data_IF_868638214593
#
_entry.id   IF_868638214593
#
_cell.length_a   1.000
_cell.length_b   1.000
_cell.length_c   1.000
_cell.angle_alpha   90.00
_cell.angle_beta   90.00
_cell.angle_gamma   90.00
#
_symmetry.space_group_name_H-M   'P 1'
#
loop_
_entity.id
_entity.type
_entity.pdbx_description
1 polymer ?
#
# COMPACT_ATOMS: atom_id res chain seq x y z
N UNK A 1 -4.93 -15.06 0.40
CA UNK A 1 -5.81 -14.52 -0.21
C UNK A 1 -5.33 -12.55 0.29
N UNK A 2 -5.29 -12.24 -0.97
CA UNK A 2 -4.99 -10.70 -0.36
C UNK A 2 -6.02 -10.06 -0.61
N UNK A 3 -5.18 -8.59 -0.11
CA UNK A 3 -6.85 -7.62 0.19
C UNK A 3 -6.64 -7.08 -0.89
N UNK A 4 -8.21 -6.55 -1.81
CA UNK A 4 -8.70 -5.52 -2.49
C UNK A 4 -8.98 -4.48 -2.17
N UNK A 5 -8.04 -3.69 -2.71
CA UNK A 5 -7.84 -1.84 -2.31
C UNK A 5 -7.34 -1.35 -3.60
N UNK A 6 -8.15 -0.29 -3.99
CA UNK A 6 -7.67 0.61 -4.64
C UNK A 6 -7.09 1.72 -4.77
N UNK A 7 -5.72 1.87 -5.42
CA UNK A 7 -4.70 2.84 -4.93
C UNK A 7 -4.98 4.12 -5.78
N UNK A 8 -5.60 5.48 -4.77
CA UNK A 8 -6.56 6.95 -5.22
C UNK A 8 -5.32 7.47 -5.40
N UNK A 9 -4.36 7.54 -4.58
CA UNK A 9 -3.07 8.58 -4.64
C UNK A 9 -1.87 7.87 -4.02
N UNK A 10 -0.90 8.23 -4.95
CA UNK A 10 0.63 7.24 -4.76
C UNK A 10 1.34 8.01 -5.52
N UNK A 11 2.77 7.63 -5.14
CA UNK A 11 3.76 8.56 -5.95
C UNK A 11 5.02 7.70 -5.49
N UNK A 12 5.76 7.87 -6.79
CA UNK A 12 7.06 6.99 -7.16
C UNK A 12 8.21 6.94 -5.76
N UNK A 13 8.71 6.14 -5.52
CA UNK A 13 10.03 6.30 -4.28
C UNK A 13 11.12 5.48 -4.34
N UNK A 14 12.10 6.30 -4.60
CA UNK A 14 13.57 5.06 -4.92
C UNK A 14 13.72 4.26 -4.01
N UNK A 15 14.38 3.33 -4.91
CA UNK A 15 14.20 1.90 -4.00
C UNK A 15 14.09 0.85 -4.91
N UNK A 16 13.97 -0.35 -3.90
CA UNK A 16 13.55 -1.41 -5.36
C UNK A 16 12.83 -2.58 -3.69
N UNK A 17 12.05 -3.31 -4.15
CA UNK A 17 11.19 -4.03 -3.13
C UNK A 17 10.57 -5.60 -4.23
N UNK A 18 9.92 -6.33 -3.23
CA UNK A 18 9.54 -7.40 -4.45
C UNK A 18 8.04 -6.98 -4.71
N UNK A 19 7.72 -7.05 -5.97
CA UNK A 19 6.01 -6.65 -6.44
C UNK A 19 5.43 -7.35 -5.29
N UNK A 20 4.16 -6.30 -5.35
CA UNK A 20 3.38 -6.78 -4.58
C UNK A 20 3.70 -7.32 -2.71
N UNK A 21 4.49 -6.62 -2.48
CA UNK A 21 5.14 -6.71 -1.20
C UNK A 21 4.68 -5.46 -0.39
N UNK A 22 4.31 -5.30 0.63
CA UNK A 22 4.49 -4.08 1.56
C UNK A 22 6.28 -3.96 2.00
N UNK A 23 6.79 -2.78 1.99
CA UNK A 23 8.60 -2.75 2.03
C UNK A 23 8.43 -1.98 3.47
N UNK A 24 7.23 -0.83 3.76
CA UNK A 24 7.36 0.26 4.53
C UNK A 24 5.99 0.64 5.19
N UNK A 25 6.01 0.72 6.41
CA UNK A 25 4.74 1.35 6.54
C UNK A 25 4.98 2.75 7.90
N UNK A 26 4.34 3.95 7.49
CA UNK A 26 4.67 5.37 8.07
C UNK A 26 3.74 6.19 8.30
N UNK A 27 3.53 7.23 8.73
CA UNK A 27 2.63 8.14 8.79
C UNK A 27 2.38 9.12 7.66
N UNK A 28 2.93 8.69 6.44
CA UNK A 28 2.53 9.55 5.45
C UNK A 28 1.85 8.27 4.70
N UNK A 29 2.15 6.80 4.38
CA UNK A 29 1.28 6.08 4.01
C UNK A 29 2.39 4.54 3.49
N UNK A 30 1.78 4.18 2.90
CA UNK A 30 2.28 2.65 3.13
C UNK A 30 3.47 2.36 1.40
N UNK A 31 4.05 1.97 1.52
CA UNK A 31 5.18 1.60 0.17
C UNK A 31 5.60 0.34 -0.08
N UNK A 32 4.74 0.05 -1.30
CA UNK A 32 4.74 -1.22 -1.68
C UNK A 32 5.76 -1.91 -3.16
N UNK A 33 6.50 -2.58 -3.14
CA UNK A 33 7.05 -3.29 -4.12
C UNK A 33 6.11 -3.00 -5.39
N UNK A 34 6.82 -2.66 -6.52
CA UNK A 34 6.41 -2.93 -7.85
C UNK A 34 7.32 -3.62 -8.84
N UNK A 35 6.77 -3.94 -10.18
CA UNK A 35 8.23 -4.51 -10.67
C UNK A 35 8.95 -3.70 -11.25
N UNK A 36 8.84 -1.80 -10.98
CA UNK A 36 10.18 -1.67 -11.59
C UNK A 36 10.37 -0.46 -10.62
N UNK A 37 10.52 -0.82 -9.26
CA UNK A 37 10.72 -0.24 -8.49
C UNK A 37 9.78 -0.12 -7.00
N UNK A 38 9.37 1.34 -5.96
CA UNK A 38 8.41 0.81 -4.72
C UNK A 38 7.33 2.67 -5.41
N UNK A 39 6.69 2.33 -4.81
CA UNK A 39 5.10 3.22 -5.03
C UNK A 39 4.87 3.37 -3.40
N UNK A 40 5.07 4.80 -3.09
CA UNK A 40 4.44 5.52 -1.68
C UNK A 40 2.79 5.47 -2.02
N UNK A 41 1.76 4.96 -1.46
CA UNK A 41 0.40 4.53 -1.21
C UNK A 41 0.11 6.38 -0.53
N UNK A 42 -0.50 6.90 -0.78
CA UNK A 42 -1.02 8.21 0.17
C UNK A 42 -2.62 7.59 0.63
N UNK A 43 -3.22 7.74 -0.55
CA UNK A 43 -4.82 7.59 -0.13
C UNK A 43 -5.18 6.16 -0.81
N UNK A 44 -6.34 5.42 -0.31
CA UNK A 44 -6.38 4.06 -1.20
C UNK A 44 -8.32 4.16 -0.58
N UNK A 45 -8.54 2.86 -1.24
CA UNK A 45 -9.65 2.84 -0.80
C UNK A 45 -10.47 1.26 -0.55
N UNK A 46 -10.11 0.67 -0.04
CA UNK A 46 -10.73 -0.85 0.53
C UNK A 46 -11.59 -1.36 -0.31
N UNK A 47 -11.76 -2.21 -1.03
CA UNK A 47 -12.95 -2.57 -1.32
C UNK A 47 -14.41 -2.81 -0.29
N UNK A 48 -15.31 -2.43 -0.99
CA UNK A 48 -16.45 -1.71 0.14
C UNK A 48 -16.81 -0.84 0.79
N UNK A 49 -15.79 0.11 0.76
CA UNK A 49 -15.29 1.11 2.00
C UNK A 49 -14.99 2.14 1.57
N UNK A 50 -15.01 3.14 2.08
CA UNK A 50 -14.86 4.52 1.78
C UNK A 50 -13.36 5.16 1.70
N UNK A 51 -12.79 6.14 0.81
CA UNK A 51 -11.48 6.34 0.66
C UNK A 51 -10.56 6.70 1.90
N UNK A 52 -9.55 6.36 2.19
CA UNK A 52 -8.84 6.63 3.45
C UNK A 52 -7.55 6.62 3.26
N UNK A 53 -7.00 7.79 3.94
CA UNK A 53 -5.11 8.01 3.98
C UNK A 53 -4.62 6.63 3.76
N UNK A 54 -3.85 5.84 3.75
CA UNK A 54 -3.19 4.82 3.51
C UNK A 54 -2.77 4.48 4.73
N UNK A 55 -2.18 5.54 6.03
CA UNK A 55 -1.81 5.02 7.53
C UNK A 55 -3.05 4.59 8.24
N UNK A 56 -4.00 5.12 7.62
CA UNK A 56 -5.24 4.73 8.76
C UNK A 56 -5.62 3.44 8.31
N UNK A 57 -5.50 3.12 6.64
CA UNK A 57 -5.88 1.98 5.93
C UNK A 57 -5.11 0.41 6.85
N UNK A 58 -3.71 0.95 6.98
CA UNK A 58 -2.34 0.16 7.37
C UNK A 58 -3.17 -0.17 8.99
N UNK A 59 -2.90 0.89 9.82
CA UNK A 59 -3.27 0.58 11.05
C UNK A 59 -4.58 0.13 11.24
N UNK A 60 -5.89 0.17 11.04
CA UNK A 60 -7.03 -0.75 10.63
C UNK A 60 -7.26 -1.94 9.92
N UNK A 61 -6.07 -2.66 9.19
CA UNK A 61 -6.52 -3.83 8.41
C UNK A 61 -4.93 -4.35 8.82
N UNK A 62 -4.37 -3.90 9.55
CA UNK A 62 -2.86 -4.29 9.72
C UNK A 62 -1.84 -5.24 8.92
N UNK A 63 -1.79 -4.03 8.15
CA UNK A 63 -0.85 -3.67 6.72
C UNK A 63 0.54 -3.67 7.75
N UNK A 64 1.83 -4.61 7.68
CA UNK A 64 2.60 -4.04 7.82
C UNK A 64 3.62 -4.46 6.58
N UNK A 65 4.86 -4.24 7.29
CA UNK A 65 6.06 -4.93 5.81
C UNK A 65 6.34 -6.58 5.89
N UNK A 66 6.27 -6.72 5.10
CA UNK A 66 5.49 -8.65 4.61
C UNK A 66 4.74 -8.45 4.37
N UNK A 67 3.59 -7.92 4.32
CA UNK A 67 2.29 -7.91 4.06
C UNK A 67 2.20 -8.20 2.19
N UNK A 68 1.74 -9.15 1.73
CA UNK A 68 1.07 -9.25 0.15
C UNK A 68 -0.03 -9.09 0.42
N UNK A 69 -0.07 -7.60 -0.49
CA UNK A 69 -1.19 -7.08 -1.39
C UNK A 69 -1.86 -8.11 -2.22
N UNK A 70 -3.01 -8.27 -2.82
CA UNK A 70 -3.59 -8.85 -4.04
C UNK A 70 -3.33 -8.17 -4.92
N UNK A 71 -4.12 -6.56 -5.08
CA UNK A 71 -4.11 -5.75 -6.24
C UNK A 71 -3.94 -4.68 -5.37
N UNK A 72 -2.94 -3.50 -6.17
CA UNK A 72 -2.72 -2.07 -6.00
C UNK A 72 -3.54 -1.28 -6.61
#
# INVERSE_FOLDING_TARGET
RGQRVKALRLRPEPGEGEPGVVARVGPEGVVVGTASGLLLLLEVQPEGRRAMPAADWARGYGVAPGTRLGQV
#
